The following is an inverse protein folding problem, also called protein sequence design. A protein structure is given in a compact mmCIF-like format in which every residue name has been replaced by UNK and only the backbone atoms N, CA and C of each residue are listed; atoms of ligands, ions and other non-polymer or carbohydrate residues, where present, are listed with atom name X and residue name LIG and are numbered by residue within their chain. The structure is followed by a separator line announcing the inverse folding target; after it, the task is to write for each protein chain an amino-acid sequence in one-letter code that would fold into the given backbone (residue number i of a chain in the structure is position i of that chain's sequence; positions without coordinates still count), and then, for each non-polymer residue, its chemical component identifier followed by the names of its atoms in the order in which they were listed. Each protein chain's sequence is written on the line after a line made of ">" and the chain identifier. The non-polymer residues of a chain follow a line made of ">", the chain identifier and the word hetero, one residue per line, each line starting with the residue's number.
data_IF_996369946256
#
_entry.id   IF_996369946256
#
_cell.length_a   1.000
_cell.length_b   1.000
_cell.length_c   1.000
_cell.angle_alpha   90.00
_cell.angle_beta   90.00
_cell.angle_gamma   90.00
#
_symmetry.space_group_name_H-M   'P 1'
#
loop_
_entity.id
_entity.type
_entity.pdbx_description
1 polymer ?
#
# COMPACT_ATOMS: atom_id res chain seq x y z
N UNK A 1 54.17 -21.99 6.63
CA UNK A 1 53.29 -21.93 7.29
C UNK A 1 52.27 -20.67 8.79
N UNK A 2 52.02 -19.99 8.22
CA UNK A 2 51.70 -18.73 9.35
C UNK A 2 50.32 -18.61 9.35
N UNK A 3 49.48 -19.04 10.46
CA UNK A 3 48.23 -18.95 10.36
C UNK A 3 47.48 -17.84 10.00
N UNK A 4 46.71 -17.55 8.93
CA UNK A 4 45.20 -16.36 9.01
C UNK A 4 44.30 -17.16 9.65
N UNK A 5 44.17 -16.62 10.97
CA UNK A 5 42.89 -16.97 11.86
C UNK A 5 41.92 -15.88 11.23
N UNK A 6 41.16 -15.86 10.39
CA UNK A 6 40.72 -14.48 9.67
C UNK A 6 39.20 -14.60 10.68
N UNK A 7 39.46 -13.95 11.79
CA UNK A 7 38.49 -13.62 12.54
C UNK A 7 37.37 -12.89 11.31
N UNK A 8 36.38 -12.74 10.81
CA UNK A 8 35.68 -12.14 10.18
C UNK A 8 34.57 -11.69 11.53
N UNK A 9 35.19 -10.19 11.65
CA UNK A 9 34.45 -9.14 12.06
C UNK A 9 32.87 -8.92 11.51
N UNK A 10 31.92 -9.33 12.34
CA UNK A 10 30.63 -8.79 11.91
C UNK A 10 30.16 -7.99 12.70
N UNK A 11 28.94 -7.10 12.12
CA UNK A 11 28.27 -6.34 13.11
C UNK A 11 26.53 -5.76 12.59
N UNK A 12 26.05 -5.65 13.70
CA UNK A 12 24.76 -5.68 13.90
C UNK A 12 24.33 -3.96 13.28
N UNK A 13 23.71 -3.36 12.38
CA UNK A 13 23.01 -2.57 12.32
C UNK A 13 21.42 -2.40 11.96
N UNK A 14 21.27 -1.06 12.03
CA UNK A 14 19.83 -0.80 12.00
C UNK A 14 20.00 0.41 11.37
N UNK A 15 19.05 0.16 10.30
CA UNK A 15 18.60 1.69 8.93
C UNK A 15 16.71 2.08 9.07
N UNK A 16 16.98 3.48 8.60
CA UNK A 16 15.70 3.61 8.38
C UNK A 16 16.12 4.37 6.36
N UNK A 17 14.66 4.24 6.04
CA UNK A 17 15.01 4.88 4.69
C UNK A 17 13.31 5.70 3.85
N UNK A 18 13.28 6.73 3.80
CA UNK A 18 12.58 7.39 3.28
C UNK A 18 12.15 6.64 1.66
N UNK A 19 10.88 6.39 1.34
CA UNK A 19 10.64 5.89 0.07
C UNK A 19 9.47 6.51 -0.66
N UNK A 20 9.44 7.46 -1.27
CA UNK A 20 8.03 7.35 -1.78
C UNK A 20 7.45 7.14 -2.85
N UNK A 21 6.54 6.75 -2.96
CA UNK A 21 5.33 5.83 -3.75
C UNK A 21 4.62 6.38 -3.88
N UNK A 22 4.15 5.63 -5.54
CA UNK A 22 3.08 6.22 -6.36
C UNK A 22 2.34 4.50 -6.90
N UNK A 23 0.86 4.70 -5.68
CA UNK A 23 -0.09 4.03 -5.91
C UNK A 23 -0.01 3.85 -8.04
N UNK A 24 -0.22 2.33 -8.13
CA UNK A 24 -0.60 1.95 -9.29
C UNK A 24 -2.03 1.04 -9.22
N UNK A 25 -2.94 1.52 -8.51
CA UNK A 25 -3.99 0.53 -8.14
C UNK A 25 -5.02 1.37 -9.15
N UNK A 26 -5.36 0.33 -10.43
CA UNK A 26 -6.74 0.87 -11.20
C UNK A 26 -7.95 0.29 -11.34
N UNK A 27 -8.04 -0.63 -10.54
CA UNK A 27 -9.26 -1.52 -10.42
C UNK A 27 -9.53 -2.60 -9.53
N UNK A 28 -10.63 -2.41 -8.78
CA UNK A 28 -11.08 -2.92 -7.44
C UNK A 28 -12.91 -3.69 -8.14
N UNK A 29 -12.57 -4.88 -7.48
CA UNK A 29 -14.11 -5.67 -7.75
C UNK A 29 -14.62 -5.42 -6.21
N UNK A 30 -15.59 -5.18 -6.10
CA UNK A 30 -16.53 -5.49 -4.84
C UNK A 30 -17.61 -6.45 -5.42
N UNK A 31 -17.32 -7.40 -4.26
CA UNK A 31 -18.70 -8.65 -3.70
C UNK A 31 -18.85 -9.05 -2.80
N UNK A 32 -20.12 -8.89 -2.19
CA UNK A 32 -20.39 -10.22 -1.10
C UNK A 32 -20.07 -11.71 -1.46
N UNK A 33 -19.28 -11.77 -0.41
CA UNK A 33 -18.65 -13.43 -0.89
C UNK A 33 -19.39 -14.20 -0.71
N UNK A 34 -21.05 -14.63 -0.20
CA UNK A 34 -22.25 -15.63 -0.16
C UNK A 34 -22.76 -15.41 -1.38
N UNK A 35 -23.13 -14.77 -1.83
CA UNK A 35 -23.76 -14.28 -3.24
C UNK A 35 -23.37 -14.18 -4.59
N UNK A 36 -23.64 -14.98 -5.58
CA UNK A 36 -23.20 -14.99 -7.03
C UNK A 36 -23.30 -13.45 -7.48
N UNK A 37 -23.51 -12.38 -7.02
CA UNK A 37 -23.58 -11.43 -7.56
C UNK A 37 -24.20 -9.61 -6.94
N UNK A 38 -22.71 -8.86 -6.76
CA UNK A 38 -23.03 -7.70 -6.00
C UNK A 38 -23.05 -6.45 -7.15
N UNK A 39 -24.16 -5.59 -6.86
CA UNK A 39 -23.73 -4.28 -7.51
C UNK A 39 -23.26 -3.17 -6.54
N UNK A 40 -22.42 -2.46 -7.20
CA UNK A 40 -21.22 -1.69 -6.65
C UNK A 40 -21.76 -0.30 -6.58
N UNK A 41 -21.86 0.92 -6.24
CA UNK A 41 -22.76 2.53 -6.61
C UNK A 41 -22.37 3.11 -5.93
N UNK A 42 -21.48 4.11 -6.38
CA UNK A 42 -20.89 5.57 -5.79
C UNK A 42 -21.61 5.91 -5.52
N UNK A 43 -21.40 6.99 -3.79
CA UNK A 43 -22.02 7.96 -3.77
C UNK A 43 -22.48 9.07 -5.20
N UNK A 44 -23.48 10.00 -4.75
CA UNK A 44 -24.12 11.03 -5.91
C UNK A 44 -22.77 12.21 -5.34
N UNK A 45 -22.30 12.62 -6.35
CA UNK A 45 -21.40 13.56 -6.56
C UNK A 45 -21.95 14.93 -6.34
N UNK A 46 -23.46 15.73 -6.44
CA UNK A 46 -24.76 16.28 -6.55
C UNK A 46 -24.77 17.18 -5.44
N UNK A 47 -24.94 15.70 -4.21
CA UNK A 47 -25.21 16.08 -2.95
C UNK A 47 -24.64 17.16 -1.88
N UNK A 48 -24.80 17.84 -1.27
CA UNK A 48 -24.05 18.70 -0.16
C UNK A 48 -23.91 18.46 0.79
N UNK A 49 -24.85 17.57 1.31
CA UNK A 49 -25.22 16.47 2.44
C UNK A 49 -24.41 15.51 2.52
N UNK A 50 -23.90 14.65 3.20
CA UNK A 50 -23.70 12.85 3.62
C UNK A 50 -25.09 12.45 4.35
N UNK A 51 -25.82 11.78 3.55
CA UNK A 51 -26.34 11.05 3.87
C UNK A 51 -26.27 8.96 3.63
N UNK A 52 -25.60 8.79 4.17
CA UNK A 52 -25.13 7.17 3.60
C UNK A 52 -26.13 6.24 3.56
N UNK A 53 -26.94 6.21 4.74
CA UNK A 53 -28.45 5.44 4.88
C UNK A 53 -29.50 5.67 4.05
N UNK A 54 -29.46 6.43 3.43
CA UNK A 54 -30.64 6.64 1.96
C UNK A 54 -29.87 6.00 0.79
N UNK A 55 -30.44 4.83 0.37
CA UNK A 55 -30.22 4.18 -1.12
C UNK A 55 -30.06 5.23 -2.06
N UNK A 56 -31.02 6.58 -2.12
CA UNK A 56 -31.66 7.14 -2.94
C UNK A 56 -30.13 8.05 -3.26
N UNK A 57 -28.96 8.11 -2.27
CA UNK A 57 -27.70 9.30 -2.20
C UNK A 57 -26.51 8.25 -3.19
N UNK A 58 -26.99 7.10 -3.68
CA UNK A 58 -26.23 6.22 -4.73
C UNK A 58 -27.01 5.89 -5.85
N UNK A 59 -26.13 6.67 -6.62
CA UNK A 59 -26.67 7.03 -8.06
C UNK A 59 -25.60 6.49 -9.21
N UNK A 60 -24.19 6.95 -8.97
CA UNK A 60 -23.01 6.54 -9.65
C UNK A 60 -22.98 4.74 -9.74
N UNK A 61 -22.67 4.71 -11.51
CA UNK A 61 -23.07 3.45 -11.96
C UNK A 61 -21.42 3.00 -11.54
N UNK A 62 -20.29 1.80 -10.96
CA UNK A 62 -18.91 1.82 -11.78
C UNK A 62 -18.38 2.57 -11.36
N UNK A 63 -18.29 3.16 -10.24
CA UNK A 63 -17.61 3.93 -9.81
C UNK A 63 -15.72 3.59 -9.58
N UNK A 64 -15.22 4.94 -9.80
CA UNK A 64 -13.33 4.71 -9.80
C UNK A 64 -13.18 5.44 -8.55
N UNK A 65 -12.00 4.48 -7.98
CA UNK A 65 -11.23 4.73 -7.44
C UNK A 65 -10.05 5.35 -7.49
N UNK A 66 -9.48 6.81 -7.08
CA UNK A 66 -8.31 7.22 -7.33
C UNK A 66 -7.63 7.64 -6.21
N UNK A 67 -6.04 7.45 -5.70
CA UNK A 67 -5.43 7.33 -4.63
C UNK A 67 -4.20 8.42 -4.90
N UNK A 68 -3.74 8.76 -3.36
CA UNK A 68 -2.73 9.88 -3.28
C UNK A 68 -1.68 9.61 -3.44
N UNK A 69 -0.36 9.87 -3.76
CA UNK A 69 1.17 9.74 -3.77
C UNK A 69 0.89 10.01 -2.15
N UNK A 70 1.70 8.25 -1.92
CA UNK A 70 2.10 8.35 -0.41
C UNK A 70 3.56 8.79 -0.57
N UNK A 71 3.75 10.30 -0.88
CA UNK A 71 4.76 10.89 -0.63
C UNK A 71 5.26 11.08 0.40
N UNK A 72 4.80 11.62 1.59
CA UNK A 72 5.31 12.13 3.61
C UNK A 72 4.80 10.68 3.86
N UNK A 73 4.48 9.76 3.54
CA UNK A 73 3.74 8.33 4.38
C UNK A 73 4.36 7.47 4.53
N UNK A 74 5.28 6.92 3.26
CA UNK A 74 6.31 5.70 3.15
C UNK A 74 7.65 5.60 4.15
N UNK A 75 7.49 4.61 4.45
CA UNK A 75 8.58 4.85 5.53
C UNK A 75 9.34 3.34 5.31
N UNK A 76 10.46 2.65 5.02
CA UNK A 76 11.19 1.58 5.06
C UNK A 76 11.95 1.00 6.60
N UNK A 77 11.84 0.68 7.23
CA UNK A 77 13.00 0.50 8.67
C UNK A 77 13.53 -0.65 8.30
N UNK A 78 15.16 -1.53 8.62
CA UNK A 78 15.75 -2.65 7.98
C UNK A 78 16.69 -2.43 9.69
N UNK A 79 16.57 -4.23 9.96
CA UNK A 79 17.72 -4.59 10.74
C UNK A 79 18.49 -5.37 9.99
N UNK A 80 20.01 -5.60 10.51
CA UNK A 80 20.70 -6.28 9.35
C UNK A 80 21.93 -6.96 10.08
N UNK A 81 22.37 -8.18 9.47
CA UNK A 81 24.07 -8.32 10.37
C UNK A 81 24.71 -8.14 8.50
N UNK A 82 25.87 -7.18 9.07
CA UNK A 82 27.05 -7.39 7.99
C UNK A 82 28.30 -8.16 8.39
N UNK A 83 28.75 -9.13 7.56
CA UNK A 83 30.11 -9.90 7.48
C UNK A 83 30.68 -10.49 6.66
N UNK A 84 32.14 -9.68 6.31
CA UNK A 84 33.09 -9.57 5.27
C UNK A 84 32.55 -9.21 4.07
N UNK A 85 32.01 -8.59 3.88
CA UNK A 85 31.43 -7.88 2.86
C UNK A 85 29.88 -8.62 2.26
N UNK A 86 29.20 -9.83 2.66
CA UNK A 86 27.93 -9.81 2.75
C UNK A 86 26.80 -9.69 4.45
N UNK A 87 25.76 -9.43 3.31
CA UNK A 87 24.91 -8.75 4.62
C UNK A 87 23.44 -9.35 4.43
N UNK A 88 22.94 -9.72 5.57
CA UNK A 88 21.42 -10.18 5.89
C UNK A 88 20.64 -8.81 6.37
N UNK A 89 19.46 -8.65 5.52
CA UNK A 89 18.65 -7.79 6.47
C UNK A 89 17.18 -8.26 6.48
N UNK A 90 16.56 -7.96 7.42
CA UNK A 90 15.22 -7.47 7.45
C UNK A 90 14.36 -6.84 7.51
N UNK A 91 13.48 -5.99 6.86
CA UNK A 91 13.09 -5.00 6.02
C UNK A 91 11.79 -5.01 6.18
N UNK A 92 10.85 -3.46 6.80
CA UNK A 92 9.47 -4.02 7.11
C UNK A 92 9.39 -2.42 6.28
N UNK A 93 8.20 -2.53 5.19
CA UNK A 93 7.87 -1.12 4.50
C UNK A 93 6.46 -0.88 5.27
N UNK A 94 6.16 0.52 5.09
CA UNK A 94 4.79 1.21 5.09
C UNK A 94 4.40 2.03 4.64
N UNK A 95 3.51 1.50 3.64
CA UNK A 95 3.15 2.81 2.75
C UNK A 95 1.29 2.80 2.80
N UNK A 96 1.11 4.34 2.80
CA UNK A 96 -0.15 4.91 2.95
C UNK A 96 -1.13 5.34 1.68
N UNK A 97 -1.81 5.47 0.81
CA UNK A 97 -2.54 6.19 -0.10
C UNK A 97 -3.87 6.41 0.11
N UNK A 98 -4.11 7.97 0.43
CA UNK A 98 -5.26 8.51 0.81
C UNK A 98 -5.95 8.20 -0.65
N UNK A 99 -7.68 8.05 -0.91
CA UNK A 99 -8.36 8.20 -1.52
C UNK A 99 -8.48 9.74 -1.76
N UNK A 100 -8.49 10.00 -3.08
CA UNK A 100 -8.55 11.03 -3.89
C UNK A 100 -10.09 11.56 -4.31
N UNK A 101 -10.52 12.54 -4.17
CA UNK A 101 -11.52 13.18 -4.46
C UNK A 101 -11.69 13.59 -6.34
N UNK A 102 -12.73 12.95 -7.15
CA UNK A 102 -13.03 13.49 -8.07
C UNK A 102 -12.95 15.03 -7.91
N UNK A 103 -12.81 16.17 -8.46
CA UNK A 103 -13.09 17.56 -8.63
C UNK A 103 -14.68 17.99 -8.55
N UNK A 104 -15.48 16.86 -8.63
CA UNK A 104 -17.00 17.26 -9.01
C UNK A 104 -17.61 17.17 -7.91
N UNK A 105 -17.19 16.09 -6.54
CA UNK A 105 -18.22 15.96 -6.00
C UNK A 105 -18.73 17.30 -5.05
N UNK A 106 -19.38 17.66 -4.47
CA UNK A 106 -20.15 18.66 -3.91
C UNK A 106 -19.48 18.15 -2.33
N UNK A 107 -19.54 17.74 -1.98
CA UNK A 107 -19.22 17.33 -0.25
C UNK A 107 -18.40 16.43 -0.30
N UNK A 108 -16.93 16.75 0.20
CA UNK A 108 -16.09 16.67 0.66
C UNK A 108 -15.21 15.03 0.53
N UNK A 109 -16.01 14.45 1.62
CA UNK A 109 -16.07 13.18 1.92
C UNK A 109 -16.68 12.25 0.92
N UNK A 110 -17.49 12.41 0.18
CA UNK A 110 -18.61 12.15 -0.52
C UNK A 110 -18.02 10.62 -1.53
N UNK A 111 -16.95 10.84 -1.77
CA UNK A 111 -16.57 10.26 -2.76
C UNK A 111 -15.16 8.75 -2.00
N UNK A 112 -15.60 8.98 -0.64
CA UNK A 112 -14.95 7.54 0.19
C UNK A 112 -15.76 6.74 0.25
N UNK A 113 -17.48 7.02 -0.13
CA UNK A 113 -18.54 5.55 0.11
C UNK A 113 -18.95 5.35 -1.32
N UNK A 114 -19.25 3.93 -1.08
CA UNK A 114 -19.94 3.16 -2.01
C UNK A 114 -20.64 2.06 -1.47
N UNK A 115 -21.97 2.35 -2.22
CA UNK A 115 -23.08 0.95 -1.85
C UNK A 115 -23.02 0.03 -2.37
N UNK A 116 -22.67 -1.44 -1.73
CA UNK A 116 -23.19 -2.40 -2.28
C UNK A 116 -24.53 -3.29 -2.30
N UNK A 117 -25.10 -3.20 -3.22
CA UNK A 117 -26.52 -3.88 -3.33
C UNK A 117 -26.64 -4.95 -3.70
N UNK A 118 -27.32 -5.64 -3.10
CA UNK A 118 -27.79 -7.54 -3.58
C UNK A 118 -28.96 -7.37 -4.67
N UNK A 119 -29.51 -6.36 -5.23
CA UNK A 119 -29.93 -6.20 -6.58
C UNK A 119 -29.48 -4.94 -7.17
N UNK A 120 -30.00 -4.57 -8.68
CA UNK A 120 -29.35 -3.75 -9.09
C UNK A 120 -29.85 -2.32 -8.56
N UNK A 121 -31.43 -2.17 -8.18
CA UNK A 121 -32.28 -1.57 -7.13
C UNK A 121 -31.93 -1.57 -6.11
N UNK A 122 -30.99 -0.02 -5.63
CA UNK A 122 -31.01 -0.13 -3.89
C UNK A 122 -32.14 0.25 -3.12
N UNK A 123 -32.28 -0.38 -2.39
CA UNK A 123 -33.59 -0.51 -1.16
C UNK A 123 -33.24 -0.53 0.27
N UNK A 124 -33.72 -0.15 1.06
CA UNK A 124 -33.38 0.03 2.95
C UNK A 124 -32.75 -0.70 3.56
N UNK A 125 -33.20 -2.36 2.70
CA UNK A 125 -33.14 -3.86 3.17
C UNK A 125 -32.08 -4.72 2.33
N UNK A 126 -31.47 -3.98 1.39
CA UNK A 126 -30.63 -4.84 0.27
C UNK A 126 -29.42 -3.81 0.18
N UNK A 127 -28.71 -3.56 0.83
CA UNK A 127 -27.69 -3.17 0.73
C UNK A 127 -26.71 -2.54 2.22
N UNK A 128 -25.30 -2.22 1.85
CA UNK A 128 -24.47 -1.99 2.68
C UNK A 128 -23.48 -0.92 2.19
N UNK A 129 -23.15 -0.14 2.98
CA UNK A 129 -22.57 0.75 2.47
C UNK A 129 -20.62 0.15 3.07
N UNK A 130 -19.87 0.89 2.10
CA UNK A 130 -18.31 0.35 2.64
C UNK A 130 -17.42 2.07 2.60
N UNK A 131 -17.31 2.34 3.24
CA UNK A 131 -16.26 3.02 3.54
C UNK A 131 -14.68 3.30 3.08
N UNK A 132 -13.93 4.20 1.67
CA UNK A 132 -12.60 3.08 1.59
C UNK A 132 -11.84 4.69 1.76
N UNK A 133 -11.25 4.73 3.27
CA UNK A 133 -10.78 6.14 2.97
C UNK A 133 -8.96 6.19 2.41
N UNK A 134 -8.43 4.67 2.55
CA UNK A 134 -7.02 4.68 1.93
C UNK A 134 -6.59 3.30 2.04
N UNK A 135 -5.90 3.05 1.12
CA UNK A 135 -5.17 2.15 1.04
C UNK A 135 -3.67 1.79 1.38
N UNK A 136 -3.79 0.88 2.76
CA UNK A 136 -2.39 1.16 3.39
C UNK A 136 -1.56 -0.22 2.64
N UNK A 137 -0.49 -0.28 2.89
CA UNK A 137 0.44 -1.35 1.98
C UNK A 137 1.77 -1.67 3.06
N UNK A 138 1.43 -2.23 3.56
CA UNK A 138 3.04 -3.42 4.78
C UNK A 138 3.54 -4.04 4.03
N UNK A 139 5.33 -4.39 4.12
CA UNK A 139 5.56 -5.10 3.07
C UNK A 139 6.71 -5.70 4.71
N UNK A 140 6.97 -6.84 4.50
CA UNK A 140 8.31 -7.53 4.98
C UNK A 140 9.33 -8.35 3.72
N UNK A 141 10.74 -7.71 3.46
CA UNK A 141 11.71 -8.37 2.91
C UNK A 141 12.66 -8.63 3.83
N UNK A 142 13.31 -9.95 3.31
CA UNK A 142 14.23 -10.67 3.47
C UNK A 142 15.26 -10.78 2.91
N UNK A 143 16.66 -9.62 2.90
CA UNK A 143 17.33 -9.60 1.74
C UNK A 143 18.55 -10.27 2.16
N UNK A 144 19.24 -10.35 1.64
CA UNK A 144 20.56 -11.36 1.09
C UNK A 144 21.36 -10.05 -0.11
N UNK A 145 22.46 -9.37 1.02
CA UNK A 145 23.09 -8.12 0.18
C UNK A 145 24.53 -8.81 -0.18
N UNK A 146 25.67 -8.27 -0.89
CA UNK A 146 26.98 -8.43 -0.88
C UNK A 146 27.75 -6.97 -1.77
N UNK A 147 28.77 -6.27 -0.74
CA UNK A 147 29.35 -4.99 -1.14
C UNK A 147 30.41 -5.82 -2.55
N UNK A 148 29.68 -5.41 -3.49
CA UNK A 148 30.96 -5.24 -4.24
C UNK A 148 32.40 -4.88 -3.90
N UNK A 149 33.63 -4.88 -3.16
CA UNK A 149 34.27 -4.11 -2.64
C UNK A 149 35.43 -4.06 -3.51
N UNK A 150 35.77 -2.64 -4.02
CA UNK A 150 37.17 -2.04 -5.13
C UNK A 150 38.28 -0.98 -4.28
N UNK A 151 39.33 -1.35 -4.26
CA UNK A 151 39.68 -0.40 -3.38
C UNK A 151 40.54 0.79 -4.09
N UNK A 152 39.50 0.97 -5.51
CA UNK A 152 39.92 2.25 -6.47
C UNK A 152 39.06 2.93 -6.53
N UNK A 153 38.05 2.75 -5.69
CA UNK A 153 36.74 3.67 -5.93
C UNK A 153 35.79 4.22 -4.30
N UNK A 154 35.51 5.97 -4.25
CA UNK A 154 35.27 6.29 -3.31
C UNK A 154 33.94 6.17 -3.21
N UNK A 155 33.08 4.78 -3.87
CA UNK A 155 31.84 4.63 -3.69
C UNK A 155 31.57 2.91 -3.74
N UNK A 156 31.21 2.34 -3.13
CA UNK A 156 31.35 0.99 -2.68
C UNK A 156 29.75 0.48 -3.29
N UNK A 157 29.30 0.12 -4.39
CA UNK A 157 28.42 -0.85 -5.61
C UNK A 157 27.96 -1.96 -4.01
N UNK A 158 27.32 -2.24 -3.82
CA UNK A 158 26.48 -3.29 -3.64
C UNK A 158 25.39 -3.81 -3.77
N UNK A 159 24.79 -5.28 -4.11
CA UNK A 159 23.74 -5.90 -4.76
C UNK A 159 23.09 -6.67 -3.79
N UNK A 160 21.12 -6.29 -3.95
CA UNK A 160 20.73 -7.37 -2.92
C UNK A 160 19.41 -8.25 -3.51
N UNK A 161 19.38 -9.07 -3.12
CA UNK A 161 18.61 -10.04 -3.68
C UNK A 161 17.38 -10.56 -2.28
N UNK A 162 16.41 -10.88 -2.30
CA UNK A 162 15.58 -10.49 -1.21
C UNK A 162 14.29 -11.28 -1.90
N UNK A 163 13.51 -12.09 -0.59
CA UNK A 163 12.08 -12.60 -0.85
C UNK A 163 11.44 -11.75 0.18
N UNK A 164 10.15 -11.37 -0.61
CA UNK A 164 9.33 -10.20 0.47
C UNK A 164 7.54 -10.66 0.08
N UNK A 165 7.04 -10.53 1.02
CA UNK A 165 5.30 -10.40 1.04
C UNK A 165 5.16 -8.66 1.61
N UNK A 166 3.84 -8.64 1.20
CA UNK A 166 3.07 -7.40 1.38
C UNK A 166 1.40 -7.83 1.33
N UNK A 167 1.25 -6.70 2.86
CA UNK A 167 -0.45 -7.15 3.03
C UNK A 167 -1.27 -5.47 3.13
#
# INVERSE_FOLDING_TARGET
>A
ASDVSGVMNGSFYVSGSYSPSFPSISSFDISESDRGGSYVKGYNKNLSTLNVSDPISFTQNDPSFKFAKSLLTSFDGATGYAIGGARVEVEVGYKKFETLAESDYKHVESHNFVAVGRDATLTLDNFFVMKIDSVKDISVMLNACYDVMHTDLPVSPYMCAGLGASF
#
